data_IF_515704054131
#
_entry.id   IF_515704054131
#
_cell.length_a   1.000
_cell.length_b   1.000
_cell.length_c   1.000
_cell.angle_alpha   90.00
_cell.angle_beta   90.00
_cell.angle_gamma   90.00
#
_symmetry.space_group_name_H-M   'P 1'
#
loop_
_entity.id
_entity.type
_entity.pdbx_description
1 polymer ?
#
# COMPACT_ATOMS: atom_id res chain seq x y z
N UNK A 1 2.95 -9.56 -10.21
CA UNK A 1 2.46 -8.90 -8.88
C UNK A 1 2.69 -9.25 -7.63
N UNK A 2 3.54 -8.80 -6.45
CA UNK A 2 3.63 -9.88 -5.28
C UNK A 2 3.07 -9.49 -4.36
N UNK A 3 2.15 -8.78 -4.22
CA UNK A 3 1.12 -8.83 -3.12
C UNK A 3 -0.51 -8.92 -3.67
N UNK A 4 -0.22 -9.88 -4.65
CA UNK A 4 -2.46 -9.53 -5.20
C UNK A 4 -2.70 -10.93 -4.39
N UNK A 5 -4.17 -10.17 -3.75
CA UNK A 5 -4.55 -10.72 -2.71
C UNK A 5 -4.37 -11.02 -1.50
N UNK A 6 -3.43 -9.61 -1.34
CA UNK A 6 -2.91 -9.06 0.49
C UNK A 6 -3.80 -8.05 0.63
N UNK A 7 -3.69 -7.70 1.89
CA UNK A 7 -4.68 -6.73 2.46
C UNK A 7 -3.34 -6.11 3.01
N UNK A 8 -3.28 -4.91 3.16
CA UNK A 8 -1.79 -4.00 3.60
C UNK A 8 -2.67 -2.65 4.42
N UNK A 9 -2.76 -2.72 5.70
CA UNK A 9 -3.08 -1.55 6.69
C UNK A 9 -1.89 -0.35 6.43
N UNK A 10 -1.70 0.86 5.94
CA UNK A 10 -1.11 1.58 6.46
C UNK A 10 -1.39 2.78 7.14
N UNK A 11 -1.01 2.70 8.46
CA UNK A 11 -1.28 3.96 9.02
C UNK A 11 -0.30 5.35 8.61
N UNK A 12 -0.89 6.57 8.75
CA UNK A 12 0.03 7.68 8.38
C UNK A 12 -0.04 8.22 6.79
N UNK A 13 -0.46 7.29 6.11
CA UNK A 13 -0.25 7.30 4.48
C UNK A 13 -0.85 8.38 3.71
N UNK A 14 -1.51 9.75 4.58
CA UNK A 14 -1.90 10.91 4.06
C UNK A 14 -0.78 11.97 3.40
N UNK A 15 0.80 11.53 3.69
CA UNK A 15 1.75 12.17 2.98
C UNK A 15 3.39 11.32 2.94
N UNK A 16 3.88 11.96 2.63
CA UNK A 16 5.56 11.28 2.47
C UNK A 16 5.80 9.86 2.65
N UNK A 17 5.97 9.75 3.40
CA UNK A 17 7.13 7.73 3.60
C UNK A 17 5.31 6.58 3.66
N UNK A 18 4.50 7.35 4.50
CA UNK A 18 2.98 6.47 4.64
C UNK A 18 2.43 6.59 2.96
N UNK A 19 2.74 7.46 2.32
CA UNK A 19 1.72 7.49 1.16
C UNK A 19 2.62 6.48 0.21
N UNK A 20 3.68 7.26 0.31
CA UNK A 20 4.78 6.51 -0.96
C UNK A 20 4.50 4.67 -0.87
N UNK A 21 4.61 4.09 0.94
CA UNK A 21 4.85 2.73 0.89
C UNK A 21 3.17 2.75 0.23
N UNK A 22 1.86 3.17 0.44
CA UNK A 22 0.82 2.31 0.21
C UNK A 22 0.64 2.59 -1.71
N UNK A 23 1.02 4.08 -1.89
CA UNK A 23 1.25 3.34 -3.31
C UNK A 23 1.98 2.05 -4.34
N UNK A 24 3.50 1.90 -3.55
CA UNK A 24 4.02 0.83 -4.01
C UNK A 24 3.13 -0.33 -3.36
N UNK A 25 2.56 -0.62 -2.53
CA UNK A 25 1.57 -1.96 -1.82
C UNK A 25 0.80 -2.02 -3.10
N UNK A 26 -0.02 -1.00 -3.43
CA UNK A 26 -0.87 -1.00 -4.85
C UNK A 26 -0.55 -1.65 -5.99
N UNK A 27 0.69 -0.82 -6.54
CA UNK A 27 0.98 -1.43 -7.48
C UNK A 27 1.56 -2.72 -7.73
N UNK A 28 1.92 -3.35 -6.17
CA UNK A 28 2.24 -4.74 -6.27
C UNK A 28 0.89 -5.42 -6.31
N UNK A 29 -0.45 -5.00 -6.59
CA UNK A 29 -1.61 -5.66 -6.36
C UNK A 29 -1.99 -6.04 -4.37
N UNK A 30 -1.60 -4.63 -4.24
CA UNK A 30 -2.33 -5.38 -2.36
C UNK A 30 -3.58 -4.60 -2.30
N UNK A 31 -4.62 -5.06 -1.51
CA UNK A 31 -6.13 -4.06 -1.39
C UNK A 31 -5.10 -2.90 -0.15
N UNK A 32 -5.10 -1.94 -0.35
CA UNK A 32 -4.87 -0.81 0.84
C UNK A 32 -6.00 0.12 1.66
N UNK A 33 -5.63 -0.39 3.03
CA UNK A 33 -6.67 0.80 3.91
C UNK A 33 -6.00 1.46 4.59
#
# INVERSE_FOLDING_TARGET
>A
MRLGGKVALITGAGSGIGEATARACAHQGAAVA
#
